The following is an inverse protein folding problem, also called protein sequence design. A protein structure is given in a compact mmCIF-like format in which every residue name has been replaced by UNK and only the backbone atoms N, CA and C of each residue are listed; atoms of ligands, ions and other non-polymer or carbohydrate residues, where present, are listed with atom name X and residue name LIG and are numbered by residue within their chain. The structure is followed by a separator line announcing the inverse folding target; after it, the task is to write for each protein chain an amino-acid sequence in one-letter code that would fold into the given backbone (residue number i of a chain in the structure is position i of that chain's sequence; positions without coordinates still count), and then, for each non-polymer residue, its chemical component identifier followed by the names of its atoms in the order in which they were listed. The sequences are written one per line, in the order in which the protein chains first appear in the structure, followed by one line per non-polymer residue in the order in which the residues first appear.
data_IF_831723682217
#
_entry.id   IF_831723682217
#
_cell.length_a   1.000
_cell.length_b   1.000
_cell.length_c   1.000
_cell.angle_alpha   90.00
_cell.angle_beta   90.00
_cell.angle_gamma   90.00
#
_symmetry.space_group_name_H-M   'P 1'
#
loop_
_entity.id
_entity.type
_entity.pdbx_description
1 polymer ?
#
# COMPACT_ATOMS: atom_id res chain seq x y z
N UNK A 1 -24.06 32.53 -52.93
CA UNK A 1 -23.20 31.32 -52.26
C UNK A 1 -22.59 31.65 -51.11
N UNK A 2 -23.11 30.86 -49.84
CA UNK A 2 -22.53 30.87 -48.25
C UNK A 2 -21.08 29.83 -48.79
N UNK A 3 -19.65 30.72 -48.68
CA UNK A 3 -18.38 29.96 -48.64
C UNK A 3 -18.58 28.85 -47.31
N UNK A 4 -18.55 27.58 -47.65
CA UNK A 4 -18.05 27.11 -45.97
C UNK A 4 -16.86 26.82 -45.80
N UNK A 5 -16.76 27.29 -44.63
CA UNK A 5 -15.62 27.55 -43.73
C UNK A 5 -14.56 26.32 -43.90
N UNK A 6 -13.41 26.98 -44.01
CA UNK A 6 -12.17 25.73 -44.56
C UNK A 6 -12.30 25.04 -42.79
N UNK A 7 -11.93 23.32 -43.20
CA UNK A 7 -11.49 22.92 -42.20
C UNK A 7 -10.58 22.90 -41.12
N UNK A 8 -9.41 23.50 -41.45
CA UNK A 8 -8.50 24.04 -40.68
C UNK A 8 -8.79 24.99 -39.81
N UNK A 9 -9.60 25.99 -40.14
CA UNK A 9 -10.20 26.99 -39.72
C UNK A 9 -10.98 26.42 -37.92
N UNK A 10 -11.60 25.74 -38.66
CA UNK A 10 -12.99 25.00 -37.86
C UNK A 10 -11.96 24.41 -36.77
N UNK A 11 -11.07 23.54 -36.79
CA UNK A 11 -9.79 22.94 -36.08
C UNK A 11 -9.13 23.88 -34.81
N UNK A 12 -8.60 25.28 -35.86
CA UNK A 12 -8.10 25.93 -34.92
C UNK A 12 -9.02 26.82 -33.70
N UNK A 13 -10.06 27.35 -34.66
CA UNK A 13 -11.35 27.75 -33.28
C UNK A 13 -11.68 26.77 -32.19
N UNK A 14 -11.47 25.21 -32.11
CA UNK A 14 -11.92 24.27 -31.85
C UNK A 14 -10.65 24.14 -30.53
N UNK A 15 -9.37 24.38 -30.11
CA UNK A 15 -8.14 24.30 -29.83
C UNK A 15 -8.06 25.37 -29.31
N UNK A 16 -8.11 26.48 -29.96
CA UNK A 16 -8.33 27.86 -29.05
C UNK A 16 -9.20 27.93 -27.81
N UNK A 17 -10.21 27.48 -28.34
CA UNK A 17 -11.63 26.99 -27.36
C UNK A 17 -11.55 26.39 -26.32
N UNK A 18 -10.86 25.18 -26.06
CA UNK A 18 -10.44 24.25 -24.90
C UNK A 18 -9.51 25.29 -24.56
N UNK A 19 -8.42 25.89 -25.24
CA UNK A 19 -6.76 26.51 -24.80
C UNK A 19 -7.94 27.49 -23.84
N UNK A 20 -9.08 27.96 -23.79
CA UNK A 20 -9.82 28.97 -22.83
C UNK A 20 -9.91 30.29 -23.39
N UNK A 21 -9.42 30.49 -24.38
CA UNK A 21 -9.29 31.51 -25.55
C UNK A 21 -11.39 32.19 -25.32
N UNK A 22 -10.84 33.40 -25.34
CA UNK A 22 -12.31 34.24 -25.28
C UNK A 22 -12.88 34.44 -27.11
N UNK A 23 -14.42 34.19 -27.10
CA UNK A 23 -14.84 34.02 -28.50
C UNK A 23 -14.35 35.35 -29.32
N UNK A 24 -14.05 36.21 -28.70
CA UNK A 24 -13.63 37.56 -29.50
C UNK A 24 -12.35 37.56 -30.08
N UNK A 25 -11.38 36.77 -29.14
CA UNK A 25 -9.74 36.82 -29.44
C UNK A 25 -10.14 35.39 -30.44
N UNK A 26 -10.65 34.20 -30.45
CA UNK A 26 -10.38 33.58 -31.45
C UNK A 26 -11.25 33.96 -33.02
N UNK A 27 -12.01 34.92 -33.10
CA UNK A 27 -12.50 35.76 -34.12
C UNK A 27 -11.62 36.36 -34.64
N UNK A 28 -10.85 36.99 -34.12
CA UNK A 28 -9.58 38.04 -34.34
C UNK A 28 -8.44 37.07 -35.10
N UNK A 29 -8.05 36.02 -34.14
CA UNK A 29 -6.68 35.53 -34.22
C UNK A 29 -7.01 34.79 -36.20
N UNK A 30 -8.22 34.40 -36.04
CA UNK A 30 -8.80 33.21 -37.37
C UNK A 30 -9.22 34.45 -38.75
N UNK A 31 -9.50 35.89 -38.20
CA UNK A 31 -9.75 36.58 -39.30
C UNK A 31 -11.25 36.36 -39.38
N UNK A 32 -12.39 35.78 -38.50
CA UNK A 32 -13.63 35.50 -38.62
C UNK A 32 -14.28 35.94 -37.95
N UNK A 33 -15.36 36.97 -37.88
CA UNK A 33 -16.80 37.30 -37.38
C UNK A 33 -17.14 36.46 -36.31
N UNK A 34 -16.98 37.52 -35.23
CA UNK A 34 -18.20 36.53 -33.80
C UNK A 34 -19.55 35.36 -34.09
N UNK A 35 -20.42 35.90 -34.52
CA UNK A 35 -20.73 34.69 -35.12
C UNK A 35 -20.80 33.62 -36.15
N UNK A 36 -19.17 33.51 -36.70
CA UNK A 36 -19.25 31.97 -37.09
C UNK A 36 -18.44 31.88 -35.94
N UNK A 37 -17.54 32.13 -35.49
CA UNK A 37 -17.25 31.34 -34.10
C UNK A 37 -18.04 30.41 -33.10
N UNK A 38 -18.97 31.41 -32.82
CA UNK A 38 -20.66 31.12 -32.16
C UNK A 38 -21.19 29.78 -32.62
N UNK A 39 -21.69 30.18 -34.43
CA UNK A 39 -21.60 28.90 -35.30
C UNK A 39 -20.87 27.43 -35.44
N UNK A 40 -19.76 27.77 -35.70
CA UNK A 40 -18.56 26.51 -35.65
C UNK A 40 -19.29 25.94 -34.11
N UNK A 41 -18.75 26.18 -32.71
CA UNK A 41 -18.84 25.84 -31.57
C UNK A 41 -20.38 25.08 -31.47
N UNK A 42 -21.51 25.99 -31.77
CA UNK A 42 -22.13 24.88 -31.63
C UNK A 42 -22.59 23.68 -32.86
N UNK A 43 -22.12 24.20 -33.55
CA UNK A 43 -22.41 23.05 -34.60
C UNK A 43 -21.04 21.60 -34.06
N UNK A 44 -20.28 21.99 -33.75
CA UNK A 44 -19.31 21.00 -33.09
C UNK A 44 -20.02 20.38 -31.52
N UNK A 45 -20.58 21.15 -30.65
CA UNK A 45 -21.42 20.58 -29.58
C UNK A 45 -22.20 19.90 -29.82
N UNK A 46 -23.22 20.01 -30.90
CA UNK A 46 -24.70 19.67 -31.24
C UNK A 46 -24.19 17.63 -32.15
N UNK A 47 -22.78 17.45 -32.91
CA UNK A 47 -22.54 16.99 -33.87
C UNK A 47 -21.46 16.02 -33.63
N UNK A 48 -20.62 17.02 -32.37
CA UNK A 48 -19.25 15.68 -32.28
C UNK A 48 -18.58 15.54 -30.97
N UNK A 49 -18.88 16.97 -29.81
CA UNK A 49 -18.55 16.79 -28.37
C UNK A 49 -19.57 17.58 -27.61
N UNK A 50 -20.53 16.86 -27.22
CA UNK A 50 -21.44 16.92 -26.58
C UNK A 50 -21.40 18.33 -25.41
N UNK A 51 -19.91 17.84 -24.61
CA UNK A 51 -19.10 18.65 -23.59
C UNK A 51 -18.36 19.41 -23.85
N UNK A 52 -18.32 19.89 -25.12
CA UNK A 52 -17.16 20.66 -24.98
C UNK A 52 -16.36 22.00 -24.56
N UNK A 53 -17.87 22.42 -23.52
CA UNK A 53 -18.19 23.39 -22.86
C UNK A 53 -17.38 23.09 -20.93
N UNK A 54 -17.85 21.65 -20.99
CA UNK A 54 -17.02 20.92 -19.57
C UNK A 54 -15.77 21.09 -20.19
N UNK A 55 -15.50 20.51 -20.98
CA UNK A 55 -14.30 20.38 -21.41
C UNK A 55 -13.29 21.63 -21.11
N UNK A 56 -13.22 22.62 -22.30
CA UNK A 56 -13.33 24.16 -21.28
C UNK A 56 -12.80 24.58 -20.14
N UNK A 57 -13.52 23.85 -19.14
CA UNK A 57 -13.33 24.57 -17.91
C UNK A 57 -12.75 23.78 -17.14
N UNK A 58 -12.75 22.47 -17.40
CA UNK A 58 -11.83 21.03 -16.60
C UNK A 58 -10.35 21.89 -17.26
N UNK A 59 -10.44 21.98 -18.32
CA UNK A 59 -8.93 22.27 -19.15
C UNK A 59 -8.27 23.89 -18.44
N UNK A 60 -9.46 24.84 -18.43
CA UNK A 60 -9.08 25.98 -17.63
C UNK A 60 -8.62 25.62 -16.26
N UNK A 61 -9.52 24.81 -15.42
CA UNK A 61 -8.81 24.42 -14.41
C UNK A 61 -7.74 23.89 -13.72
N UNK A 62 -7.27 22.72 -14.83
CA UNK A 62 -6.25 22.08 -14.78
C UNK A 62 -4.89 23.09 -14.79
N UNK A 63 -4.96 24.36 -15.94
CA UNK A 63 -4.45 25.20 -16.20
C UNK A 63 -3.84 25.84 -15.02
N UNK A 64 -5.18 26.58 -14.10
CA UNK A 64 -4.89 27.06 -13.51
C UNK A 64 -4.15 26.55 -11.81
N UNK A 65 -4.56 25.44 -11.78
CA UNK A 65 -3.79 24.59 -10.64
C UNK A 65 -2.68 23.96 -10.90
N UNK A 66 -2.01 24.51 -12.31
CA UNK A 66 -0.41 24.15 -13.28
C UNK A 66 -0.56 22.48 -12.91
N UNK A 67 -1.71 21.28 -13.12
CA UNK A 67 -1.77 20.71 -13.45
C UNK A 67 -2.36 20.09 -15.00
N UNK A 68 -1.30 19.25 -15.18
CA UNK A 68 -1.73 18.05 -16.51
C UNK A 68 -2.78 16.86 -16.28
N UNK A 69 -3.49 16.95 -17.70
CA UNK A 69 -4.60 15.67 -17.50
C UNK A 69 -3.89 14.49 -17.33
N UNK A 70 -2.72 13.87 -17.36
CA UNK A 70 -2.24 12.77 -16.50
C UNK A 70 -1.84 12.52 -15.16
N UNK A 71 -2.37 13.85 -14.23
CA UNK A 71 -1.87 13.82 -13.23
C UNK A 71 -3.40 13.87 -12.80
N UNK A 72 -4.07 14.48 -13.12
CA UNK A 72 -5.57 14.46 -12.55
C UNK A 72 -6.29 13.27 -13.13
N UNK A 73 -5.93 12.48 -14.08
CA UNK A 73 -6.45 11.28 -14.49
C UNK A 73 -5.84 10.08 -13.11
N UNK A 74 -4.58 10.10 -13.39
CA UNK A 74 -4.23 9.63 -11.78
C UNK A 74 -4.46 9.41 -10.66
N UNK A 75 -5.30 10.96 -10.15
CA UNK A 75 -5.96 11.29 -8.79
C UNK A 75 -7.46 10.55 -9.36
N UNK A 76 -8.08 10.83 -10.03
CA UNK A 76 -9.48 10.60 -10.16
C UNK A 76 -9.17 8.36 -9.80
N UNK A 77 -7.84 8.02 -10.41
CA UNK A 77 -8.27 6.46 -10.46
C UNK A 77 -7.66 6.35 -8.46
N UNK A 78 -7.23 7.11 -7.90
CA UNK A 78 -6.50 6.82 -6.84
C UNK A 78 -7.99 7.01 -6.28
N UNK A 79 -8.78 8.17 -5.99
CA UNK A 79 -10.09 8.57 -5.52
C UNK A 79 -11.52 7.40 -5.19
N UNK A 80 -11.29 6.94 -6.77
CA UNK A 80 -11.82 5.79 -6.95
C UNK A 80 -11.93 4.71 -6.57
N UNK A 81 -10.46 4.28 -6.22
CA UNK A 81 -10.10 2.73 -5.57
C UNK A 81 -9.94 3.50 -3.90
N UNK A 82 -10.26 4.69 -3.23
CA UNK A 82 -10.50 4.71 -1.94
C UNK A 82 -12.04 4.75 -1.64
N UNK A 83 -12.79 5.12 -2.78
CA UNK A 83 -14.41 4.73 -2.63
C UNK A 83 -14.58 3.74 -2.66
N UNK A 84 -14.20 2.81 -3.69
CA UNK A 84 -14.28 1.26 -3.54
C UNK A 84 -13.99 0.64 -2.39
N UNK A 85 -12.90 0.70 -1.32
CA UNK A 85 -12.50 0.75 -0.49
C UNK A 85 -13.42 1.28 0.84
N UNK A 86 -14.81 2.45 0.80
CA UNK A 86 -14.92 2.80 1.74
C UNK A 86 -14.00 3.73 2.64
N UNK A 87 -12.80 4.06 1.87
CA UNK A 87 -11.48 5.08 2.96
C UNK A 87 -12.23 6.25 2.55
N UNK A 88 -11.55 7.28 2.72
CA UNK A 88 -11.29 8.80 2.87
C UNK A 88 -10.21 9.08 2.49
N UNK A 89 -9.88 10.45 1.59
CA UNK A 89 -8.36 10.95 1.53
C UNK A 89 -7.57 11.19 2.78
N UNK A 90 -8.68 11.63 3.59
CA UNK A 90 -7.90 11.65 4.95
C UNK A 90 -7.15 10.96 6.17
N UNK A 91 -8.37 9.76 5.81
CA UNK A 91 -7.89 8.75 6.90
C UNK A 91 -6.42 8.02 5.98
N UNK A 92 -6.33 7.92 4.65
CA UNK A 92 -4.93 7.65 3.94
C UNK A 92 -4.04 8.57 3.96
N UNK A 93 -4.06 9.78 4.01
CA UNK A 93 -3.38 11.18 4.48
C UNK A 93 -2.68 10.83 5.83
N UNK A 94 -3.43 11.02 7.16
CA UNK A 94 -3.05 10.52 8.53
C UNK A 94 -2.15 8.95 8.24
N UNK A 95 -2.68 7.97 7.77
CA UNK A 95 -2.17 6.51 7.70
C UNK A 95 -0.67 7.32 7.28
N UNK A 96 -0.27 7.86 6.17
CA UNK A 96 1.03 7.75 5.89
C UNK A 96 1.76 8.65 6.49
N UNK A 97 1.32 9.81 6.96
CA UNK A 97 2.00 11.10 7.87
C UNK A 97 2.47 10.02 9.11
N UNK A 98 1.23 8.93 10.23
CA UNK A 98 1.96 8.48 10.85
C UNK A 98 2.90 6.83 11.08
N UNK A 99 2.47 6.35 9.49
CA UNK A 99 3.80 5.69 9.01
C UNK A 99 5.73 6.42 8.90
N UNK A 100 4.92 8.07 8.50
CA UNK A 100 6.71 8.61 8.68
C UNK A 100 6.90 8.87 9.66
N UNK A 101 6.20 9.37 10.32
CA UNK A 101 6.48 9.42 12.07
C UNK A 101 6.84 8.05 12.75
N UNK A 102 6.50 7.16 12.61
CA UNK A 102 6.85 5.81 12.98
C UNK A 102 8.56 5.79 12.45
N UNK A 103 8.45 5.79 11.20
CA UNK A 103 9.47 5.12 10.38
C UNK A 103 11.05 6.38 10.89
N UNK A 104 10.80 7.76 11.19
CA UNK A 104 12.09 8.92 11.71
C UNK A 104 11.88 8.26 13.03
N UNK A 105 11.05 8.00 13.83
CA UNK A 105 11.62 7.39 15.66
C UNK A 105 12.38 6.04 15.42
N UNK A 106 11.87 5.51 14.93
CA UNK A 106 13.13 4.03 15.34
C UNK A 106 14.11 3.74 14.08
N UNK A 107 14.32 4.75 13.66
CA UNK A 107 15.83 4.42 12.56
C UNK A 107 15.45 4.04 11.90
N UNK A 108 14.32 2.76 11.32
CA UNK A 108 13.85 1.77 10.50
C UNK A 108 13.57 2.63 9.15
N UNK A 109 14.05 1.94 7.87
CA UNK A 109 14.36 2.77 6.83
C UNK A 109 13.11 3.14 6.14
N UNK A 110 13.05 3.07 5.12
CA UNK A 110 12.06 3.99 3.90
C UNK A 110 10.34 3.22 3.86
N UNK A 111 9.71 3.86 3.70
CA UNK A 111 7.79 3.60 3.80
C UNK A 111 8.06 2.54 2.44
N UNK A 112 8.70 2.46 1.71
CA UNK A 112 8.78 2.17 0.54
C UNK A 112 8.93 0.14 0.92
N UNK A 113 9.89 -0.05 1.23
CA UNK A 113 10.50 -1.17 2.49
C UNK A 113 9.33 -1.70 2.87
N UNK A 114 8.52 -0.43 3.98
CA UNK A 114 7.36 -1.24 4.95
C UNK A 114 6.57 -1.76 3.96
N UNK A 115 5.55 -1.16 2.68
CA UNK A 115 4.62 -1.35 1.82
C UNK A 115 5.35 -3.22 1.32
N UNK A 116 6.23 -3.50 1.10
CA UNK A 116 6.94 -4.33 0.24
C UNK A 116 6.86 -5.54 1.82
N UNK A 117 7.13 -5.45 3.01
CA UNK A 117 7.11 -5.88 4.30
C UNK A 117 5.60 -6.51 3.86
N UNK A 118 4.56 -5.88 4.10
CA UNK A 118 3.15 -5.99 4.36
C UNK A 118 2.94 -7.35 3.41
N UNK A 119 2.95 -7.49 2.46
CA UNK A 119 2.98 -8.40 1.52
C UNK A 119 3.36 -9.41 2.06
N UNK A 120 4.99 -9.28 2.39
CA UNK A 120 5.63 -10.65 3.13
C UNK A 120 4.36 -11.25 4.60
N UNK A 121 4.41 -10.47 5.49
CA UNK A 121 3.63 -11.00 6.77
C UNK A 121 2.10 -11.52 6.10
N UNK A 122 1.39 -10.28 5.40
CA UNK A 122 0.29 -10.76 4.60
C UNK A 122 0.10 -12.44 4.47
N UNK A 123 1.25 -12.87 2.94
CA UNK A 123 1.95 -14.70 3.00
C UNK A 123 2.31 -14.74 4.30
N UNK A 124 2.93 -14.67 5.21
CA UNK A 124 3.52 -15.35 6.38
C UNK A 124 2.22 -15.81 7.17
N UNK A 125 1.18 -14.94 7.38
CA UNK A 125 -0.16 -15.16 8.09
C UNK A 125 -0.95 -16.25 7.16
N UNK A 126 -0.77 -16.12 6.22
CA UNK A 126 -1.89 -17.35 5.19
C UNK A 126 -1.21 -18.74 5.81
N UNK A 127 0.38 -18.96 5.17
CA UNK A 127 1.19 -20.09 5.39
C UNK A 127 1.50 -20.51 6.91
N UNK A 128 0.69 -20.02 7.73
CA UNK A 128 0.60 -20.18 9.53
C UNK A 128 -0.72 -20.70 9.78
N UNK A 129 -1.70 -20.44 8.63
CA UNK A 129 -2.84 -20.70 8.56
C UNK A 129 -4.12 -19.74 10.14
N UNK A 130 -3.00 -18.39 9.59
CA UNK A 130 -3.54 -17.46 10.62
C UNK A 130 -4.35 -16.34 10.42
N UNK A 131 -5.12 -15.47 10.88
CA UNK A 131 -5.19 -14.55 11.07
C UNK A 131 -4.25 -13.91 11.45
N UNK A 132 -4.35 -12.07 9.98
CA UNK A 132 -3.40 -11.47 11.15
C UNK A 132 -3.61 -10.65 12.43
N UNK A 133 -5.36 -10.48 12.80
CA UNK A 133 -5.64 -9.81 13.76
C UNK A 133 -5.51 -10.89 15.25
N UNK A 134 -4.88 -12.26 14.82
CA UNK A 134 -4.75 -13.17 15.91
C UNK A 134 -3.27 -13.49 16.53
N UNK A 135 -2.18 -13.00 15.69
CA UNK A 135 -0.80 -13.46 15.46
C UNK A 135 -0.32 -12.66 16.94
N UNK A 136 -0.72 -11.56 17.59
CA UNK A 136 -0.45 -11.36 18.94
C UNK A 136 -0.74 -12.38 19.94
N UNK A 137 -1.93 -12.71 19.73
CA UNK A 137 -2.55 -14.19 20.91
C UNK A 137 -1.35 -15.63 20.57
N UNK A 138 -1.57 -15.98 19.25
CA UNK A 138 -0.34 -16.96 18.82
C UNK A 138 1.16 -16.45 18.95
N UNK A 139 1.69 -15.60 19.28
CA UNK A 139 2.90 -14.97 20.00
C UNK A 139 3.09 -15.39 20.93
N UNK A 140 1.74 -15.25 21.92
CA UNK A 140 1.82 -15.40 23.49
C UNK A 140 2.07 -16.49 23.59
N UNK A 141 0.79 -17.54 22.90
CA UNK A 141 1.00 -18.69 23.01
C UNK A 141 2.13 -19.51 22.85
N UNK A 142 2.57 -19.48 22.21
CA UNK A 142 4.09 -19.81 21.29
C UNK A 142 5.11 -19.15 22.37
N UNK A 143 5.33 -18.02 22.89
CA UNK A 143 6.46 -17.74 24.57
C UNK A 143 5.94 -18.66 25.45
N UNK A 144 5.01 -19.13 26.03
CA UNK A 144 4.46 -19.80 26.82
C UNK A 144 4.55 -21.76 26.96
N UNK A 145 4.75 -21.90 25.72
CA UNK A 145 4.47 -23.01 25.15
C UNK A 145 6.38 -23.46 25.23
N UNK A 146 7.01 -22.55 25.00
CA UNK A 146 8.50 -22.36 24.50
C UNK A 146 9.24 -22.41 25.98
N UNK A 147 8.46 -21.57 26.90
CA UNK A 147 9.13 -21.40 28.67
C UNK A 147 8.67 -22.93 29.35
N UNK A 148 7.44 -23.58 28.98
CA UNK A 148 7.05 -25.00 29.40
C UNK A 148 8.50 -25.75 28.91
N UNK A 149 8.42 -25.89 27.71
CA UNK A 149 9.34 -26.86 27.06
C UNK A 149 10.60 -26.82 28.01
N UNK A 150 11.30 -25.47 28.34
CA UNK A 150 12.46 -24.94 28.80
C UNK A 150 12.52 -25.85 30.21
N UNK A 151 11.44 -25.43 30.93
CA UNK A 151 11.49 -25.72 32.34
C UNK A 151 11.25 -27.55 32.35
N UNK A 152 10.95 -27.78 31.19
CA UNK A 152 10.91 -29.84 31.42
C UNK A 152 11.99 -30.00 30.93
N UNK A 153 12.61 -29.41 30.10
CA UNK A 153 14.18 -29.84 29.44
C UNK A 153 15.20 -29.65 30.98
N UNK A 154 15.11 -28.73 31.74
CA UNK A 154 15.77 -28.13 32.79
C UNK A 154 15.49 -29.81 34.01
N UNK A 155 14.14 -29.91 33.54
CA UNK A 155 13.91 -30.92 35.12
C UNK A 155 14.47 -32.21 34.28
N UNK A 156 14.07 -33.21 33.20
CA UNK A 156 14.60 -34.05 32.56
C UNK A 156 16.47 -34.23 33.32
N UNK A 157 16.96 -33.05 32.55
CA UNK A 157 18.76 -32.75 32.43
C UNK A 157 18.79 -33.27 34.27
N UNK A 158 18.29 -32.56 35.43
CA UNK A 158 18.74 -32.53 37.06
C UNK A 158 18.27 -34.17 37.28
N UNK A 159 17.00 -34.60 36.81
CA UNK A 159 17.07 -36.27 36.84
C UNK A 159 17.91 -37.26 36.44
N UNK A 160 18.36 -36.55 35.36
CA UNK A 160 19.56 -37.57 34.61
C UNK A 160 20.89 -37.35 35.48
N UNK A 161 21.12 -36.35 35.95
CA UNK A 161 22.29 -36.05 36.86
C UNK A 161 21.83 -36.81 38.03
N UNK A 162 21.15 -37.19 38.41
CA UNK A 162 20.54 -37.74 40.22
C UNK A 162 20.99 -38.83 39.60
N UNK A 163 19.98 -39.29 38.71
CA UNK A 163 20.11 -41.22 38.45
C UNK A 163 21.54 -41.58 38.14
N UNK A 164 22.32 -40.48 37.43
CA UNK A 164 24.04 -41.27 37.45
C UNK A 164 24.72 -40.85 38.94
N UNK A 165 24.27 -39.68 39.78
CA UNK A 165 24.76 -40.12 41.02
C UNK A 165 24.51 -41.61 41.65
N UNK A 166 23.24 -41.72 41.57
CA UNK A 166 23.08 -42.92 42.08
C UNK A 166 23.54 -44.34 41.37
N UNK A 167 23.62 -44.36 40.52
CA UNK A 167 24.10 -45.65 39.45
C UNK A 167 25.47 -46.04 40.13
N UNK A 168 26.33 -44.44 40.49
CA UNK A 168 27.54 -44.61 40.59
C UNK A 168 27.63 -44.65 42.37
N UNK A 169 27.09 -44.37 42.78
CA UNK A 169 26.70 -44.74 44.52
C UNK A 169 26.63 -46.49 44.60
N UNK A 170 25.50 -46.68 43.74
CA UNK A 170 25.22 -48.59 43.83
C UNK A 170 26.42 -48.99 43.06
N UNK A 171 26.74 -48.99 42.26
CA UNK A 171 28.54 -49.23 41.75
C UNK A 171 29.42 -49.43 42.50
N UNK A 172 30.02 -48.18 43.20
CA UNK A 172 30.55 -48.58 44.30
C UNK A 172 30.17 -49.16 45.66
N UNK A 173 29.13 -49.57 45.90
CA UNK A 173 28.98 -50.09 47.00
C UNK A 173 28.74 -51.67 46.38
N UNK A 174 28.21 -52.24 45.71
CA UNK A 174 28.82 -53.01 45.26
C UNK A 174 29.53 -53.80 45.15
N UNK A 175 30.81 -52.87 44.71
CA UNK A 175 31.96 -53.10 44.91
C UNK A 175 32.58 -53.57 45.88
N UNK A 176 32.64 -52.60 46.75
CA UNK A 176 32.90 -52.96 48.13
C UNK A 176 32.20 -54.07 49.08
N UNK A 177 31.10 -54.61 48.51
CA UNK A 177 30.55 -56.16 49.40
C UNK A 177 30.86 -57.14 48.30
N UNK A 178 31.48 -57.28 47.15
CA UNK A 178 32.03 -58.24 46.35
C UNK A 178 33.73 -58.36 46.84
N UNK A 179 33.94 -57.47 47.38
CA UNK A 179 35.67 -57.09 48.31
C UNK A 179 35.32 -57.71 49.63
N UNK A 180 34.55 -57.45 50.12
CA UNK A 180 34.33 -57.74 51.41
C UNK A 180 34.10 -59.08 51.63
N UNK A 181 33.48 -59.84 50.57
CA UNK A 181 33.39 -61.33 50.24
C UNK A 181 34.48 -62.39 50.21
N UNK A 182 35.48 -61.67 49.43
CA UNK A 182 36.57 -62.20 48.73
C UNK A 182 37.59 -62.62 50.18
N UNK A 183 37.48 -61.48 50.62
CA UNK A 183 38.77 -61.46 52.27
C UNK A 183 38.22 -61.62 53.45
N UNK A 184 37.12 -62.10 53.19
CA UNK A 184 36.15 -62.63 54.73
C UNK A 184 36.16 -64.41 54.72
N UNK A 185 36.34 -65.08 54.35
CA UNK A 185 36.68 -66.52 54.31
C UNK A 185 37.62 -66.83 54.33
#
# INVERSE_FOLDING_TARGET
MVKRIPRSIRVEVLKQWLEGVSRDQIAKNNDIAFGTVSNILLEIKENVIPDIDLLREIASALKREDLELKQFARAMRLNKLLDNLGMTEEQIENFLEHLNVFFYRNDVGDIKNFLMQLESVSDMVRNLDLSIYDIEEYIIDKQAELYSLILDIVQIKKNIEEEKAEFVRVVKNTERYRAARMFGG
#
